data_IF_615337339330
#
_entry.id   IF_615337339330
#
_cell.length_a   1.000
_cell.length_b   1.000
_cell.length_c   1.000
_cell.angle_alpha   90.00
_cell.angle_beta   90.00
_cell.angle_gamma   90.00
#
_symmetry.space_group_name_H-M   'P 1'
#
loop_
_entity.id
_entity.type
_entity.pdbx_description
1 polymer ?
#
# COMPACT_ATOMS: atom_id res chain seq x y z
N UNK A 1 12.88 -30.77 -2.55
CA UNK A 1 11.66 -31.46 -2.75
C UNK A 1 11.66 -32.46 -1.62
N UNK A 2 10.22 -32.36 -1.37
CA UNK A 2 9.59 -33.44 -0.12
C UNK A 2 8.35 -34.29 -0.22
N UNK A 3 8.26 -35.47 0.09
CA UNK A 3 7.51 -36.23 0.64
C UNK A 3 7.07 -36.54 2.14
N UNK A 4 6.39 -36.25 2.69
CA UNK A 4 6.58 -36.48 4.34
C UNK A 4 7.57 -36.04 4.99
N UNK A 5 8.37 -37.26 5.57
CA UNK A 5 9.59 -36.82 6.16
C UNK A 5 11.06 -36.76 4.80
N UNK A 6 10.87 -37.35 3.52
CA UNK A 6 12.09 -37.51 2.42
C UNK A 6 11.82 -36.23 1.80
N UNK A 7 13.11 -36.08 1.87
CA UNK A 7 13.81 -34.67 1.45
C UNK A 7 14.66 -34.85 0.34
N UNK A 8 14.75 -34.43 -0.58
CA UNK A 8 15.85 -34.21 -1.64
C UNK A 8 15.96 -32.85 -2.44
N UNK A 9 17.43 -32.92 -2.17
CA UNK A 9 18.26 -31.39 -2.46
C UNK A 9 18.69 -30.90 -3.62
N UNK A 10 18.52 -30.36 -4.37
CA UNK A 10 18.57 -30.13 -6.51
C UNK A 10 20.22 -30.95 -6.98
N UNK A 11 20.17 -31.65 -7.33
CA UNK A 11 21.52 -32.02 -8.31
C UNK A 11 21.94 -31.03 -9.42
N UNK A 12 23.30 -30.75 -9.98
CA UNK A 12 23.65 -30.14 -10.47
C UNK A 12 22.73 -30.13 -11.90
N UNK A 13 21.96 -31.43 -12.23
CA UNK A 13 21.31 -31.47 -13.92
C UNK A 13 20.04 -31.49 -13.62
N UNK A 14 19.43 -30.36 -11.99
CA UNK A 14 17.83 -30.20 -12.09
C UNK A 14 17.16 -31.43 -11.99
N UNK A 15 17.44 -32.55 -11.46
CA UNK A 15 16.33 -33.68 -10.91
C UNK A 15 16.54 -33.83 -9.74
N UNK A 16 15.38 -34.28 -9.30
CA UNK A 16 15.37 -34.73 -7.89
C UNK A 16 14.77 -36.03 -7.51
N UNK A 17 15.15 -36.96 -6.87
CA UNK A 17 14.72 -38.55 -6.40
C UNK A 17 14.66 -38.54 -5.45
N UNK A 18 13.11 -38.66 -4.68
CA UNK A 18 12.38 -38.98 -3.80
C UNK A 18 12.46 -40.46 -3.88
N UNK A 19 14.09 -41.38 -2.68
CA UNK A 19 13.75 -43.10 -3.10
C UNK A 19 13.06 -43.37 -1.53
N UNK A 20 12.82 -44.83 -1.40
CA UNK A 20 12.34 -45.75 -0.32
C UNK A 20 11.05 -44.71 0.13
N UNK A 21 10.21 -44.63 -0.47
CA UNK A 21 8.55 -44.29 -0.09
C UNK A 21 8.14 -45.49 -0.53
N UNK A 22 7.36 -45.68 0.81
CA UNK A 22 6.29 -46.91 1.19
C UNK A 22 4.82 -46.75 -0.04
N UNK A 23 5.09 -47.63 -0.57
CA UNK A 23 3.88 -47.95 -1.57
C UNK A 23 2.27 -47.24 -1.34
N UNK A 24 1.76 -46.41 -2.46
CA UNK A 24 0.74 -45.07 -2.10
C UNK A 24 0.74 -44.19 -2.28
N UNK A 25 -0.53 -43.22 -1.75
CA UNK A 25 -0.39 -42.15 -2.03
C UNK A 25 0.30 -41.39 -1.69
N UNK A 26 1.30 -40.44 -2.15
CA UNK A 26 2.07 -39.19 -1.69
C UNK A 26 1.83 -37.87 -2.25
N UNK A 27 1.46 -37.03 -1.08
CA UNK A 27 1.69 -35.77 -1.43
C UNK A 27 2.88 -35.24 -1.82
N UNK A 28 3.54 -34.77 -2.85
CA UNK A 28 4.85 -34.36 -3.18
C UNK A 28 4.88 -32.88 -3.29
N UNK A 29 5.96 -32.21 -2.60
CA UNK A 29 6.02 -30.82 -2.36
C UNK A 29 7.33 -30.18 -3.02
N UNK A 30 7.16 -29.53 -4.07
CA UNK A 30 8.31 -28.70 -4.54
C UNK A 30 8.59 -27.05 -3.61
N UNK A 31 9.92 -26.86 -3.54
CA UNK A 31 9.69 -25.65 -3.17
C UNK A 31 11.34 -24.75 -3.42
N UNK A 32 10.80 -23.79 -3.91
CA UNK A 32 12.33 -22.86 -4.22
C UNK A 32 12.03 -21.24 -3.18
N UNK A 33 13.35 -20.53 -2.81
CA UNK A 33 12.69 -19.72 -2.14
C UNK A 33 11.95 -18.33 -3.43
N UNK A 34 12.77 -18.21 -4.80
CA UNK A 34 12.25 -17.52 -5.48
C UNK A 34 11.03 -17.57 -6.23
N UNK A 35 10.51 -18.89 -6.41
CA UNK A 35 9.37 -19.87 -7.12
C UNK A 35 8.05 -20.05 -5.61
N UNK A 36 7.42 -19.79 -6.94
CA UNK A 36 5.92 -19.96 -6.15
C UNK A 36 6.10 -21.32 -5.77
N UNK A 37 5.38 -22.69 -4.12
CA UNK A 37 5.61 -23.84 -4.37
C UNK A 37 4.53 -24.49 -4.96
N UNK A 38 4.71 -25.48 -5.60
CA UNK A 38 4.04 -26.53 -5.92
C UNK A 38 3.66 -27.86 -5.58
N UNK A 39 2.63 -28.70 -5.61
CA UNK A 39 2.43 -30.02 -5.22
C UNK A 39 1.67 -31.10 -5.64
N UNK A 40 1.83 -32.78 -6.08
CA UNK A 40 0.98 -32.85 -6.59
C UNK A 40 0.69 -34.41 -5.93
N UNK A 41 -0.10 -35.09 -5.68
CA UNK A 41 -0.38 -36.10 -5.38
C UNK A 41 0.04 -37.22 -6.40
N UNK A 42 1.18 -38.21 -5.77
CA UNK A 42 2.30 -39.18 -6.38
C UNK A 42 1.54 -40.69 -6.34
N UNK A 43 1.66 -41.23 -6.99
CA UNK A 43 1.16 -43.44 -6.50
C UNK A 43 2.76 -43.83 -6.53
N UNK A 44 3.31 -44.12 -5.04
CA UNK A 44 4.25 -45.11 -5.45
C UNK A 44 3.69 -46.46 -5.51
N UNK A 45 4.30 -47.18 -6.48
CA UNK A 45 3.53 -48.68 -6.53
C UNK A 45 5.20 -49.32 -6.77
N UNK A 46 5.21 -50.75 -5.31
CA UNK A 46 5.94 -51.39 -5.06
C UNK A 46 6.64 -51.91 -6.20
N UNK A 47 8.14 -52.33 -6.51
CA UNK A 47 8.24 -53.44 -7.84
C UNK A 47 8.39 -52.80 -9.08
N UNK A 48 8.07 -51.36 -8.96
CA UNK A 48 7.39 -51.07 -10.63
C UNK A 48 8.88 -49.61 -10.75
N UNK A 49 8.76 -49.55 -11.93
CA UNK A 49 9.51 -48.34 -12.25
C UNK A 49 9.11 -46.99 -12.03
N UNK A 50 10.00 -46.22 -11.63
CA UNK A 50 10.25 -44.88 -10.97
C UNK A 50 8.95 -43.75 -12.08
N UNK A 51 7.88 -43.50 -10.79
CA UNK A 51 6.95 -42.71 -11.34
C UNK A 51 7.83 -41.56 -11.84
N UNK A 52 7.64 -40.86 -12.73
CA UNK A 52 7.97 -39.29 -13.45
C UNK A 52 7.19 -38.71 -13.00
N UNK A 53 6.91 -36.97 -12.07
CA UNK A 53 6.27 -36.15 -11.86
C UNK A 53 6.94 -34.84 -12.46
N UNK A 54 6.48 -34.52 -12.91
CA UNK A 54 7.05 -32.89 -13.67
C UNK A 54 6.45 -32.01 -12.94
N UNK A 55 7.06 -30.77 -12.47
CA UNK A 55 6.47 -29.44 -11.90
C UNK A 55 6.72 -28.12 -12.82
N UNK A 56 6.11 -27.28 -12.87
CA UNK A 56 6.16 -26.05 -13.45
C UNK A 56 5.83 -25.06 -12.37
N UNK A 57 7.18 -24.47 -11.80
CA UNK A 57 7.19 -23.71 -11.17
C UNK A 57 7.00 -21.94 -11.45
N UNK A 58 6.32 -21.40 -11.09
CA UNK A 58 5.64 -19.71 -10.93
C UNK A 58 6.97 -18.81 -10.52
N UNK A 59 7.74 -18.48 -10.76
CA UNK A 59 8.01 -16.94 -10.97
C UNK A 59 7.22 -16.24 -9.33
N UNK A 60 8.17 -15.98 -7.88
CA UNK A 60 7.51 -15.32 -7.33
C UNK A 60 7.27 -13.75 -7.65
N UNK A 61 6.69 -13.39 -8.29
CA UNK A 61 6.37 -12.10 -8.62
C UNK A 61 6.49 -11.05 -7.08
N UNK A 62 7.17 -10.00 -7.44
CA UNK A 62 6.85 -9.12 -6.50
C UNK A 62 5.64 -8.01 -6.48
N UNK A 63 5.57 -7.06 -5.08
CA UNK A 63 4.31 -6.07 -5.43
C UNK A 63 4.30 -5.34 -6.66
N UNK A 64 3.64 -5.11 -7.31
CA UNK A 64 3.90 -4.05 -8.55
C UNK A 64 3.67 -2.51 -7.50
N UNK A 65 4.99 -2.00 -8.29
CA UNK A 65 5.20 -0.66 -8.03
C UNK A 65 4.07 0.83 -7.94
N UNK A 66 3.54 1.58 -7.19
CA UNK A 66 2.80 2.78 -8.03
C UNK A 66 1.57 2.21 -8.58
N UNK A 67 0.42 1.80 -7.79
CA UNK A 67 -0.85 1.15 -8.20
C UNK A 67 -1.36 2.83 -8.62
N UNK A 68 -1.70 2.97 -9.74
CA UNK A 68 -2.12 4.67 -9.91
C UNK A 68 -3.69 4.54 -10.55
N UNK A 69 -4.52 5.26 -10.58
CA UNK A 69 -5.79 5.62 -11.57
C UNK A 69 -6.01 6.69 -11.85
N UNK A 70 -6.61 6.57 -13.11
CA UNK A 70 -7.24 7.38 -14.21
C UNK A 70 -8.18 7.73 -14.75
N UNK A 71 -9.74 8.22 -14.28
CA UNK A 71 -10.45 8.00 -14.62
C UNK A 71 -10.39 9.68 -15.98
N UNK A 72 -10.59 8.56 -17.47
CA UNK A 72 -10.90 9.53 -18.78
C UNK A 72 -11.86 8.78 -19.67
N UNK A 73 -12.98 9.81 -19.03
CA UNK A 73 -14.10 9.52 -20.14
C UNK A 73 -15.05 8.70 -18.94
N UNK A 74 -15.51 7.47 -19.88
CA UNK A 74 -15.98 6.11 -19.24
C UNK A 74 -14.92 5.11 -19.24
N UNK A 75 -13.62 5.34 -19.15
CA UNK A 75 -12.99 4.42 -18.54
C UNK A 75 -11.84 4.30 -17.52
N UNK A 76 -11.30 3.61 -16.97
CA UNK A 76 -10.65 3.75 -15.74
C UNK A 76 -9.51 3.02 -16.22
N UNK A 77 -8.34 3.81 -16.19
CA UNK A 77 -6.68 3.66 -16.59
C UNK A 77 -6.03 2.94 -14.92
N UNK A 78 -5.97 1.87 -14.72
CA UNK A 78 -4.86 1.50 -14.18
C UNK A 78 -3.69 1.23 -14.71
N UNK A 79 -2.84 2.42 -14.19
CA UNK A 79 -1.04 2.49 -14.15
C UNK A 79 -0.85 1.54 -13.04
N UNK A 80 0.63 0.79 -13.13
CA UNK A 80 1.26 0.15 -12.25
C UNK A 80 2.60 -0.08 -12.82
N UNK A 81 3.77 -0.08 -11.99
CA UNK A 81 5.31 -0.53 -12.37
C UNK A 81 5.23 -1.85 -12.35
N UNK A 82 6.57 -2.11 -12.41
CA UNK A 82 6.95 -3.77 -12.88
C UNK A 82 7.06 -3.84 -11.43
N UNK A 83 6.40 -5.32 -11.04
CA UNK A 83 7.18 -6.15 -9.67
C UNK A 83 8.40 -5.86 -9.55
N UNK A 84 8.60 -5.81 -8.35
CA UNK A 84 9.94 -5.36 -7.37
C UNK A 84 10.73 -3.67 -7.93
N UNK A 85 9.46 -2.84 -8.54
CA UNK A 85 10.49 -1.77 -8.76
C UNK A 85 10.32 -0.83 -7.77
N UNK A 86 9.86 -1.10 -6.65
CA UNK A 86 9.94 -0.82 -5.57
C UNK A 86 10.08 -1.70 -4.38
N UNK A 87 11.50 -1.04 -3.71
CA UNK A 87 11.82 -1.73 -2.20
C UNK A 87 11.24 -0.71 -1.12
N UNK A 88 11.74 -1.60 -0.12
CA UNK A 88 11.17 -0.58 1.33
C UNK A 88 12.45 0.33 1.88
N UNK A 89 14.06 -0.66 1.40
CA UNK A 89 15.24 0.75 1.37
C UNK A 89 15.32 0.85 3.12
N UNK A 90 15.69 2.26 3.72
CA UNK A 90 16.06 2.04 4.81
C UNK A 90 15.13 2.95 5.48
N UNK A 91 13.71 2.55 5.05
CA UNK A 91 12.23 2.98 5.89
C UNK A 91 11.49 1.69 6.45
N UNK A 92 11.05 1.49 6.88
CA UNK A 92 9.93 0.50 7.68
C UNK A 92 9.06 -0.05 7.04
N UNK A 93 8.52 1.04 6.09
CA UNK A 93 7.08 1.02 5.42
C UNK A 93 7.16 1.43 4.08
N UNK A 94 6.97 1.15 3.45
CA UNK A 94 6.60 1.44 1.84
C UNK A 94 5.29 2.11 1.60
N UNK A 95 5.42 3.51 1.20
CA UNK A 95 4.31 3.98 0.35
C UNK A 95 3.74 3.56 -1.15
N UNK A 96 3.04 2.75 -1.06
CA UNK A 96 2.38 2.15 -2.51
C UNK A 96 2.07 2.92 -3.56
N UNK A 97 1.44 4.36 -3.18
CA UNK A 97 0.81 4.78 -4.04
C UNK A 97 -0.12 5.81 -3.11
N UNK A 98 -0.07 7.29 -4.07
CA UNK A 98 -1.05 8.02 -3.13
C UNK A 98 -2.91 7.97 -3.85
N UNK A 99 -3.07 8.14 -3.19
CA UNK A 99 -3.40 8.64 -1.44
C UNK A 99 -3.13 7.59 -0.92
N UNK A 100 -2.58 8.01 0.05
CA UNK A 100 -2.02 6.84 1.09
C UNK A 100 -2.49 7.63 2.53
N UNK A 101 -2.69 6.62 3.32
CA UNK A 101 -2.57 6.46 5.25
C UNK A 101 -2.34 5.40 6.20
N UNK A 102 -1.41 5.46 6.80
CA UNK A 102 -1.60 4.28 7.90
C UNK A 102 -1.85 4.99 8.92
N UNK A 103 -2.13 4.14 10.32
CA UNK A 103 -1.46 4.63 11.69
C UNK A 103 -0.64 3.28 12.48
N UNK A 104 0.46 4.12 12.71
CA UNK A 104 1.93 3.86 13.07
C UNK A 104 2.05 4.22 14.59
N UNK A 105 3.23 3.55 15.35
CA UNK A 105 3.57 4.38 16.76
C UNK A 105 5.56 4.20 16.41
N UNK A 106 5.77 5.46 16.58
CA UNK A 106 7.56 5.73 16.97
C UNK A 106 8.06 5.24 17.77
N UNK A 107 7.21 4.40 18.93
CA UNK A 107 7.69 3.70 20.22
C UNK A 107 8.47 2.19 19.78
N UNK A 108 9.82 2.02 20.37
CA UNK A 108 10.18 0.78 20.50
C UNK A 108 11.15 0.87 18.71
N UNK A 109 11.21 1.36 17.88
CA UNK A 109 11.75 1.76 16.64
C UNK A 109 12.99 2.10 16.25
N UNK A 110 13.56 2.62 16.82
CA UNK A 110 15.07 3.15 16.78
C UNK A 110 15.15 4.39 16.63
N UNK A 111 16.22 5.31 16.43
CA UNK A 111 16.33 6.66 16.52
C UNK A 111 17.57 6.61 15.47
N UNK A 112 17.76 6.33 14.02
CA UNK A 112 18.49 6.35 12.69
C UNK A 112 18.42 7.63 11.83
N UNK A 113 17.18 8.60 12.19
CA UNK A 113 17.45 9.64 11.59
C UNK A 113 17.56 10.92 12.26
N UNK A 114 18.61 11.42 11.91
CA UNK A 114 18.55 12.84 12.90
C UNK A 114 17.48 14.10 12.48
N UNK A 115 16.16 13.65 13.34
CA UNK A 115 15.12 14.77 12.60
C UNK A 115 15.65 16.18 13.53
N UNK A 116 15.50 17.24 12.88
CA UNK A 116 15.55 18.30 13.39
C UNK A 116 15.18 19.14 14.68
N UNK A 117 15.07 19.72 15.84
CA UNK A 117 14.54 20.05 16.75
C UNK A 117 14.65 19.26 17.95
N UNK A 118 15.39 18.14 17.87
CA UNK A 118 15.41 17.24 18.80
C UNK A 118 15.05 15.92 18.35
N UNK A 119 15.79 15.26 19.23
CA UNK A 119 16.10 13.42 18.57
C UNK A 119 15.54 12.28 19.39
N UNK A 120 15.07 11.40 18.55
CA UNK A 120 14.17 10.54 19.59
C UNK A 120 14.05 9.33 18.91
N UNK A 121 12.67 8.28 19.03
CA UNK A 121 12.36 7.34 18.82
C UNK A 121 11.70 7.99 16.99
N UNK A 122 12.22 6.73 16.09
CA UNK A 122 11.62 7.15 14.42
C UNK A 122 10.65 6.03 13.64
N UNK A 123 9.89 6.73 13.14
CA UNK A 123 9.23 5.62 11.92
C UNK A 123 9.00 6.33 10.98
N UNK A 124 9.85 5.60 10.03
CA UNK A 124 10.19 5.93 8.47
C UNK A 124 9.56 5.42 7.21
N UNK A 125 8.46 5.92 6.44
CA UNK A 125 8.00 5.82 5.15
C UNK A 125 9.38 5.86 3.85
N UNK A 126 8.81 4.86 3.04
CA UNK A 126 9.98 5.31 2.24
C UNK A 126 8.97 5.16 0.79
N UNK A 127 9.08 6.30 -0.03
CA UNK A 127 8.28 7.10 -0.67
C UNK A 127 9.04 7.39 -2.02
N UNK A 128 8.84 6.66 -3.42
CA UNK A 128 9.14 6.87 -4.88
C UNK A 128 8.17 7.72 -5.34
N UNK A 129 9.27 8.36 -6.00
CA UNK A 129 8.57 9.76 -6.50
C UNK A 129 9.25 9.54 -7.88
N UNK A 130 8.22 9.23 -8.95
CA UNK A 130 8.61 8.79 -10.60
C UNK A 130 8.87 10.17 -11.24
N UNK A 131 8.21 10.94 -11.34
CA UNK A 131 8.32 12.46 -11.62
C UNK A 131 7.98 13.79 -10.67
N UNK A 132 8.11 14.49 -11.10
CA UNK A 132 7.88 15.50 -9.97
C UNK A 132 6.39 15.80 -9.81
N UNK A 133 6.31 15.78 -8.01
CA UNK A 133 5.43 15.93 -7.75
C UNK A 133 5.29 17.05 -6.49
N UNK A 134 3.98 17.42 -6.33
CA UNK A 134 3.92 18.42 -5.19
C UNK A 134 3.29 17.54 -4.10
N UNK A 135 3.87 16.97 -2.81
CA UNK A 135 2.72 16.36 -1.77
C UNK A 135 2.39 17.23 -0.72
N UNK A 136 1.32 16.69 0.01
CA UNK A 136 1.26 17.19 1.57
C UNK A 136 1.30 15.83 2.76
N UNK A 137 1.83 15.78 3.32
CA UNK A 137 1.81 14.88 4.69
C UNK A 137 1.15 15.74 6.15
N UNK A 138 0.14 15.25 6.37
CA UNK A 138 -0.81 15.64 7.36
C UNK A 138 -0.79 14.17 8.64
N UNK A 139 -0.10 14.65 9.68
CA UNK A 139 -0.66 13.76 11.18
C UNK A 139 -1.72 14.33 11.41
N UNK A 140 -2.65 14.74 11.50
CA UNK A 140 -3.65 15.08 12.17
C UNK A 140 -5.14 13.86 12.04
N UNK A 141 -5.13 13.30 13.11
CA UNK A 141 -5.92 12.47 13.74
C UNK A 141 -6.60 12.16 14.98
N UNK A 142 -7.31 11.91 15.10
CA UNK A 142 -8.09 11.53 16.52
C UNK A 142 -7.04 10.61 17.45
N UNK A 143 -6.23 9.35 16.63
CA UNK A 143 -5.18 8.65 17.05
C UNK A 143 -3.94 9.10 17.55
N UNK A 144 -4.03 10.25 16.64
CA UNK A 144 -2.05 11.39 16.78
C UNK A 144 -2.06 11.55 18.21
N UNK A 145 -1.37 11.29 19.16
CA UNK A 145 -1.49 10.96 20.83
C UNK A 145 -0.22 12.02 21.49
N UNK A 146 0.53 12.58 20.56
CA UNK A 146 1.26 12.86 21.41
C UNK A 146 2.56 14.26 20.11
N UNK A 147 3.24 15.10 20.59
CA UNK A 147 4.05 15.88 20.04
C UNK A 147 5.06 15.24 18.86
N UNK A 148 4.03 15.21 17.64
CA UNK A 148 4.84 14.74 16.68
C UNK A 148 6.13 16.01 15.79
N UNK A 149 6.92 15.45 15.16
CA UNK A 149 7.44 15.64 14.28
C UNK A 149 8.00 15.26 13.01
N UNK A 150 7.64 15.82 12.06
CA UNK A 150 7.94 15.71 10.26
C UNK A 150 9.12 15.50 9.64
N UNK A 151 9.90 15.39 9.07
CA UNK A 151 10.57 15.62 8.47
C UNK A 151 11.03 14.54 6.92
N UNK A 152 11.12 15.31 6.10
CA UNK A 152 11.59 14.80 4.99
C UNK A 152 13.19 14.28 4.56
N UNK A 153 13.50 13.03 4.20
CA UNK A 153 15.23 12.72 3.67
C UNK A 153 14.99 11.83 2.33
N UNK A 154 16.09 12.32 1.96
CA UNK A 154 17.10 11.03 0.89
C UNK A 154 18.17 10.26 1.72
N UNK A 155 18.27 9.09 1.36
CA UNK A 155 19.44 8.55 1.61
C UNK A 155 20.40 7.69 0.82
N UNK A 156 21.82 7.33 0.87
CA UNK A 156 22.12 6.49 0.12
C UNK A 156 22.01 5.22 0.66
N UNK A 157 22.49 3.75 0.00
CA UNK A 157 22.99 2.51 -0.15
C UNK A 157 22.66 1.64 1.00
N UNK A 158 23.46 2.47 1.99
CA UNK A 158 24.48 2.69 3.20
C UNK A 158 23.13 3.53 4.12
N UNK A 159 22.35 3.79 4.38
CA UNK A 159 21.41 3.99 5.16
C UNK A 159 21.85 5.52 5.54
N UNK A 160 23.16 6.33 4.80
CA UNK A 160 23.37 7.53 5.17
C UNK A 160 22.29 8.38 4.97
N UNK A 161 21.51 9.12 5.83
CA UNK A 161 20.64 10.19 5.54
C UNK A 161 21.19 11.34 4.99
N UNK A 162 20.50 12.01 4.44
CA UNK A 162 20.71 13.90 4.00
C UNK A 162 19.14 14.43 4.37
N UNK A 163 19.08 15.44 4.74
CA UNK A 163 18.04 16.23 4.78
C UNK A 163 17.76 16.80 3.44
N UNK A 164 16.40 17.11 3.30
CA UNK A 164 15.73 18.10 2.20
C UNK A 164 15.43 19.35 2.81
N UNK A 165 14.96 19.38 3.98
CA UNK A 165 15.11 20.64 4.57
C UNK A 165 13.42 20.78 4.68
N UNK A 166 12.91 20.11 4.37
CA UNK A 166 10.92 20.13 4.54
C UNK A 166 11.29 19.27 6.50
N UNK A 167 10.87 20.09 6.96
CA UNK A 167 10.57 19.80 8.50
C UNK A 167 9.39 20.41 9.04
N UNK A 168 8.70 19.69 9.66
CA UNK A 168 7.51 20.77 10.70
C UNK A 168 7.32 20.26 11.79
N UNK A 169 7.36 20.91 12.71
CA UNK A 169 7.10 20.29 14.32
C UNK A 169 5.63 20.39 14.62
N UNK A 170 5.15 21.97 15.04
CA UNK A 170 3.91 21.57 15.03
C UNK A 170 3.16 22.48 13.62
N UNK A 171 1.75 21.64 13.00
CA UNK A 171 0.70 22.27 12.23
C UNK A 171 0.88 23.49 12.71
N UNK A 172 0.18 24.16 12.30
CA UNK A 172 -0.97 25.81 12.24
C UNK A 172 -1.73 25.27 13.66
N UNK A 173 -1.60 26.10 14.35
CA UNK A 173 -2.12 26.15 15.76
C UNK A 173 -3.27 26.12 15.69
N UNK A 174 -4.44 25.06 16.31
CA UNK A 174 -6.08 24.82 16.19
C UNK A 174 -6.18 23.93 14.96
N UNK A 175 -5.78 23.80 14.49
CA UNK A 175 -6.48 22.81 12.96
C UNK A 175 -6.31 21.95 13.25
N UNK A 176 -6.22 21.46 14.35
CA UNK A 176 -6.21 19.49 14.10
C UNK A 176 -7.03 19.80 16.03
N UNK A 177 -8.44 19.63 15.99
CA UNK A 177 -8.96 19.83 17.39
C UNK A 177 -9.29 18.73 18.13
N UNK A 178 -9.20 17.46 16.95
CA UNK A 178 -9.86 16.15 17.26
C UNK A 178 -8.60 14.86 17.31
N UNK A 179 -7.44 15.63 17.28
CA UNK A 179 -6.13 14.95 17.77
C UNK A 179 -5.69 15.18 19.75
N UNK A 180 -5.79 14.26 20.61
CA UNK A 180 -5.47 14.21 21.39
C UNK A 180 -3.92 15.12 22.38
N UNK A 181 -2.90 14.72 21.09
CA UNK A 181 -1.97 15.51 21.33
C UNK A 181 -1.50 16.90 22.33
N UNK A 182 -0.88 17.53 22.58
CA UNK A 182 -0.19 18.62 23.80
C UNK A 182 -0.29 19.79 22.73
N UNK A 183 -0.04 19.24 21.55
CA UNK A 183 0.47 20.18 20.47
C UNK A 183 -0.60 20.31 18.98
N UNK A 184 -0.40 21.07 18.01
CA UNK A 184 -1.26 20.38 16.39
C UNK A 184 -0.29 19.70 16.06
N UNK A 185 -0.58 17.99 15.54
CA UNK A 185 0.14 17.38 15.06
C UNK A 185 0.76 18.29 13.51
N UNK A 186 2.06 17.50 13.44
CA UNK A 186 2.64 18.48 12.36
C UNK A 186 2.15 18.05 10.96
N UNK A 187 2.51 18.96 10.16
CA UNK A 187 1.84 19.35 8.63
C UNK A 187 2.77 19.82 8.06
N UNK A 188 3.61 18.54 6.94
CA UNK A 188 3.91 19.21 5.88
C UNK A 188 3.15 19.22 4.37
N UNK A 189 2.85 20.84 4.24
CA UNK A 189 1.79 21.58 3.01
C UNK A 189 3.09 21.81 1.71
N UNK A 190 2.59 21.63 0.48
CA UNK A 190 3.52 21.98 -0.77
C UNK A 190 4.76 21.56 -0.69
N UNK A 191 4.88 20.13 -0.52
CA UNK A 191 6.33 19.72 -0.48
C UNK A 191 6.54 19.71 -2.33
N UNK A 192 7.33 20.00 -2.96
CA UNK A 192 8.14 19.86 -3.92
C UNK A 192 9.10 18.77 -3.98
N UNK A 193 9.19 17.64 -4.55
CA UNK A 193 9.63 16.45 -4.80
C UNK A 193 9.89 16.10 -6.39
N UNK A 194 11.40 16.56 -6.79
CA UNK A 194 11.83 15.54 -8.13
C UNK A 194 11.90 14.31 -8.06
N UNK A 195 11.83 13.46 -9.49
CA UNK A 195 12.04 12.23 -9.48
C UNK A 195 13.55 11.58 -8.37
N UNK A 196 12.75 10.56 -7.77
CA UNK A 196 14.18 10.19 -6.54
C UNK A 196 13.12 9.58 -5.83
N UNK A 197 13.73 8.96 -4.22
CA UNK A 197 13.54 8.05 -3.47
C UNK A 197 13.57 8.82 -2.20
N UNK A 198 12.60 8.78 -1.56
CA UNK A 198 12.39 9.59 -0.19
C UNK A 198 11.80 9.26 1.34
N UNK A 199 12.31 9.61 2.50
CA UNK A 199 11.98 8.90 3.36
C UNK A 199 11.05 9.92 4.38
N UNK A 200 9.80 9.66 4.38
CA UNK A 200 9.07 10.67 5.42
C UNK A 200 9.49 10.04 6.67
N UNK A 201 9.77 10.88 7.76
CA UNK A 201 10.13 10.12 9.17
C UNK A 201 9.16 11.12 9.79
N UNK A 202 8.30 10.03 10.66
CA UNK A 202 7.68 11.15 12.00
C UNK A 202 9.08 10.18 13.12
N UNK A 203 8.91 11.44 13.71
CA UNK A 203 9.40 11.67 15.35
C UNK A 203 8.56 12.40 15.83
N UNK A 204 8.97 12.72 17.24
CA UNK A 204 8.38 12.97 18.71
C UNK A 204 9.36 14.08 19.35
N UNK A 205 8.74 15.46 19.85
CA UNK A 205 9.50 16.62 20.77
C UNK A 205 10.17 15.84 21.48
N UNK A 206 11.59 16.79 21.93
CA UNK A 206 12.17 16.02 22.58
C UNK A 206 12.18 14.57 23.09
N UNK A 207 12.03 14.43 22.39
CA UNK A 207 11.96 12.74 22.23
C UNK A 207 10.67 11.69 22.54
N UNK A 208 9.46 12.63 22.60
CA UNK A 208 8.19 12.21 22.43
C UNK A 208 8.12 10.81 21.91
N UNK A 209 6.74 9.86 22.20
CA UNK A 209 6.77 8.62 21.74
C UNK A 209 4.97 8.74 22.10
N UNK A 210 4.63 8.13 20.76
CA UNK A 210 3.04 7.50 20.66
C UNK A 210 2.41 7.29 19.64
N UNK A 211 1.22 7.10 19.66
CA UNK A 211 0.37 6.83 17.74
C UNK A 211 0.22 7.91 17.14
N UNK A 212 0.39 7.58 15.95
CA UNK A 212 -0.34 8.91 15.32
C UNK A 212 -1.13 7.78 14.09
N UNK A 213 -1.60 8.46 12.94
CA UNK A 213 -1.99 8.07 11.83
C UNK A 213 -1.67 9.32 10.87
N UNK A 214 -1.26 9.14 9.65
CA UNK A 214 -0.17 9.44 8.67
C UNK A 214 -0.89 9.64 7.44
N UNK A 215 -1.36 10.86 7.05
CA UNK A 215 -2.12 10.56 5.37
C UNK A 215 -0.98 11.81 4.26
N UNK A 216 -0.56 10.91 3.10
CA UNK A 216 0.29 11.41 1.94
C UNK A 216 -0.63 11.39 0.98
N UNK A 217 -0.54 12.64 0.30
CA UNK A 217 -1.68 13.60 -0.95
C UNK A 217 -0.61 14.37 -1.81
N UNK A 218 -1.40 14.24 -3.07
CA UNK A 218 -0.80 15.04 -4.07
C UNK A 218 -1.20 16.01 -3.98
N UNK A 219 -1.12 17.28 -3.89
CA UNK A 219 -1.01 18.48 -3.55
C UNK A 219 -0.55 20.17 -4.97
N UNK A 220 -1.50 20.01 -5.86
CA UNK A 220 -1.87 20.86 -7.02
C UNK A 220 -1.69 20.47 -8.06
N UNK A 221 -1.29 18.98 -8.31
CA UNK A 221 -1.87 18.92 -9.63
C UNK A 221 -3.81 18.78 -10.40
N UNK A 222 -3.90 18.31 -11.28
CA UNK A 222 -5.44 18.39 -11.42
C UNK A 222 -6.12 17.30 -11.60
N UNK A 223 -5.08 16.32 -10.56
CA UNK A 223 -5.91 14.93 -10.57
C UNK A 223 -6.54 15.70 -8.89
N UNK A 224 -7.65 15.55 -8.96
CA UNK A 224 -8.97 16.49 -8.42
C UNK A 224 -8.08 15.46 -6.45
N UNK A 225 -8.03 16.52 -5.79
CA UNK A 225 -8.25 16.08 -4.13
C UNK A 225 -9.35 14.90 -4.47
N UNK A 226 -8.03 14.33 -4.03
CA UNK A 226 -8.59 13.03 -3.03
C UNK A 226 -8.33 13.60 -1.16
N UNK A 227 -9.31 15.28 -1.05
CA UNK A 227 -9.31 15.23 0.22
C UNK A 227 -10.35 13.67 0.75
N UNK A 228 -9.94 13.48 1.87
CA UNK A 228 -10.64 12.39 3.46
C UNK A 228 -12.38 12.59 2.24
N UNK A 229 -13.18 13.79 1.47
CA UNK A 229 -14.48 13.81 1.10
C UNK A 229 -14.67 12.94 0.25
N UNK A 230 -13.53 12.25 -0.62
CA UNK A 230 -13.69 11.31 -2.20
C UNK A 230 -14.02 10.04 -1.79
N UNK A 231 -13.93 9.43 -0.78
CA UNK A 231 -14.28 7.80 -0.62
C UNK A 231 -15.42 7.90 -0.22
N UNK A 232 -16.34 8.04 -1.67
CA UNK A 232 -18.29 7.50 -1.76
C UNK A 232 -18.88 8.65 -2.21
N UNK A 233 -18.40 9.07 -3.48
CA UNK A 233 -20.00 9.63 -3.79
C UNK A 233 -21.09 8.89 -3.77
N UNK A 234 -21.80 9.01 -2.30
CA UNK A 234 -22.89 8.70 -2.06
C UNK A 234 -24.02 8.82 -3.46
N UNK A 235 -24.06 9.92 -4.25
CA UNK A 235 -25.08 10.59 -4.81
C UNK A 235 -25.42 9.47 -6.18
N UNK A 236 -24.13 8.57 -6.52
CA UNK A 236 -24.74 7.48 -7.44
C UNK A 236 -25.36 6.24 -6.91
N UNK A 237 -25.29 5.89 -5.71
CA UNK A 237 -25.58 4.72 -5.15
C UNK A 237 -27.36 4.68 -5.05
N UNK A 238 -28.04 5.63 -5.16
CA UNK A 238 -29.69 5.23 -5.21
C UNK A 238 -29.95 5.06 -6.84
N UNK A 239 -29.08 5.32 -7.58
CA UNK A 239 -29.58 5.47 -9.31
C UNK A 239 -28.69 4.13 -9.63
N UNK A 240 -27.67 3.58 -9.12
CA UNK A 240 -27.20 2.04 -8.92
C UNK A 240 -28.09 0.97 -8.92
N UNK A 241 -28.93 1.51 -7.47
CA UNK A 241 -29.67 0.31 -6.67
C UNK A 241 -31.18 0.64 -7.65
N UNK A 242 -31.54 1.69 -7.95
CA UNK A 242 -32.92 1.98 -9.17
C UNK A 242 -32.50 0.83 -9.96
N UNK A 243 -31.49 0.99 -10.82
CA UNK A 243 -31.33 0.37 -12.21
C UNK A 243 -31.04 -1.21 -12.30
N UNK A 244 -30.33 -1.42 -10.92
CA UNK A 244 -30.45 -3.11 -10.22
C UNK A 244 -31.63 -3.57 -10.31
N UNK A 245 -32.79 -2.83 -9.73
CA UNK A 245 -34.14 -3.27 -10.04
C UNK A 245 -34.88 -2.91 -8.78
N UNK A 246 -34.27 -2.30 -7.78
CA UNK A 246 -35.43 -1.92 -6.17
C UNK A 246 -35.57 -0.65 -6.30
N UNK A 247 -37.19 -1.07 -5.50
CA UNK A 247 -37.78 0.07 -5.54
C UNK A 247 -37.10 1.98 -5.62
N UNK A 248 -37.55 2.80 -6.28
CA UNK A 248 -36.82 4.11 -5.67
C UNK A 248 -37.19 4.54 -4.09
N UNK A 249 -38.40 4.44 -3.90
CA UNK A 249 -38.36 4.53 -2.10
C UNK A 249 -37.32 3.82 -1.17
N UNK A 250 -36.82 2.58 -1.73
CA UNK A 250 -36.36 1.33 -0.65
C UNK A 250 -34.55 2.12 -0.88
N UNK A 251 -34.53 2.34 -2.39
CA UNK A 251 -33.26 2.58 -2.71
C UNK A 251 -32.24 4.08 -1.89
N UNK A 252 -33.63 4.80 -1.65
CA UNK A 252 -33.34 6.26 -0.84
C UNK A 252 -33.09 5.80 0.16
N UNK A 253 -33.52 4.77 0.75
CA UNK A 253 -34.14 4.49 2.50
C UNK A 253 -32.86 3.75 2.77
N UNK A 254 -32.08 2.87 1.53
CA UNK A 254 -30.85 2.34 1.96
C UNK A 254 -29.39 3.16 1.76
N UNK A 255 -29.40 3.85 1.04
CA UNK A 255 -28.49 5.26 0.79
C UNK A 255 -28.82 6.45 1.96
N UNK A 256 -29.60 6.49 2.75
CA UNK A 256 -30.08 7.49 4.07
C UNK A 256 -29.46 6.67 5.30
N UNK A 257 -29.58 4.94 5.23
CA UNK A 257 -29.25 4.59 6.20
C UNK A 257 -27.46 4.49 6.21
N UNK A 258 -26.89 4.22 5.33
CA UNK A 258 -25.98 3.57 5.03
C UNK A 258 -25.01 5.45 5.41
N UNK A 259 -25.75 6.22 4.54
CA UNK A 259 -25.36 7.71 4.94
C UNK A 259 -25.00 8.00 6.71
N UNK A 260 -26.34 7.78 7.44
CA UNK A 260 -26.20 7.88 9.04
C UNK A 260 -25.43 6.95 9.86
N UNK A 261 -24.89 5.82 8.90
CA UNK A 261 -23.98 4.84 9.83
C UNK A 261 -22.38 5.07 9.56
N UNK A 262 -22.28 5.70 8.58
CA UNK A 262 -21.11 5.99 7.95
C UNK A 262 -20.32 7.10 7.88
N UNK A 263 -21.21 8.43 7.82
CA UNK A 263 -20.68 9.81 7.47
C UNK A 263 -21.49 10.95 8.64
N UNK A 264 -22.43 10.93 9.12
CA UNK A 264 -23.30 11.99 9.97
C UNK A 264 -24.05 12.94 9.31
N UNK A 265 -24.22 14.02 9.72
CA UNK A 265 -25.28 14.64 9.23
C UNK A 265 -24.85 15.59 8.44
N UNK A 266 -23.58 15.98 8.24
CA UNK A 266 -22.74 16.62 7.43
C UNK A 266 -22.69 17.01 5.68
N UNK A 267 -22.90 16.35 4.86
CA UNK A 267 -22.64 16.09 3.47
C UNK A 267 -23.81 16.46 3.09
N UNK A 268 -23.88 17.35 1.90
CA UNK A 268 -25.17 18.22 0.87
C UNK A 268 -24.39 17.93 -0.54
N UNK A 269 -25.08 17.58 -1.45
CA UNK A 269 -25.18 17.13 -2.65
C UNK A 269 -25.18 18.25 -3.58
N UNK A 270 -24.56 18.95 -4.63
CA UNK A 270 -25.01 19.32 -5.89
C UNK A 270 -25.24 18.10 -7.52
N UNK A 271 -26.22 18.78 -7.78
CA UNK A 271 -26.52 17.64 -8.92
C UNK A 271 -26.63 17.82 -10.10
N UNK A 272 -25.26 17.34 -11.09
CA UNK A 272 -25.34 17.40 -12.60
C UNK A 272 -24.75 15.89 -13.14
N UNK A 273 -25.91 15.72 -13.53
CA UNK A 273 -26.04 13.54 -14.08
C UNK A 273 -25.05 13.45 -15.52
N UNK A 274 -24.02 12.45 -15.43
CA UNK A 274 -23.71 11.71 -16.27
C UNK A 274 -23.40 10.87 -16.93
N UNK A 275 -24.55 10.54 -16.70
CA UNK A 275 -24.82 8.55 -16.64
C UNK A 275 -25.72 7.96 -18.14
N UNK A 276 -25.24 7.90 -18.98
CA UNK A 276 -25.35 6.92 -20.60
C UNK A 276 -24.56 5.83 -21.01
N UNK A 277 -23.96 5.27 -20.41
CA UNK A 277 -22.47 4.51 -21.20
C UNK A 277 -21.93 3.16 -20.55
N UNK A 278 -21.68 2.27 -21.67
CA UNK A 278 -21.86 0.71 -21.03
C UNK A 278 -20.46 0.70 -21.06
N UNK A 279 -20.02 0.09 -19.95
CA UNK A 279 -18.24 0.05 -20.28
C UNK A 279 -17.59 -1.43 -20.69
N UNK A 280 -16.67 -1.70 -21.24
CA UNK A 280 -15.66 -2.73 -21.35
C UNK A 280 -13.85 -2.86 -20.71
N UNK A 281 -13.76 -3.58 -20.46
CA UNK A 281 -12.83 -3.55 -19.52
C UNK A 281 -11.69 -4.46 -20.56
N UNK A 282 -10.55 -3.19 -20.53
CA UNK A 282 -9.46 -4.16 -21.27
C UNK A 282 -8.23 -3.84 -20.80
N UNK A 283 -7.00 -4.87 -20.59
CA UNK A 283 -5.63 -4.94 -19.59
C UNK A 283 -4.97 -4.53 -20.91
N UNK A 284 -3.82 -4.20 -20.03
CA UNK A 284 -2.47 -3.61 -21.20
C UNK A 284 -1.08 -4.04 -20.29
N UNK A 285 -0.11 -5.05 -20.49
CA UNK A 285 0.92 -4.82 -19.45
C UNK A 285 2.24 -4.35 -21.03
N UNK A 286 2.58 -3.30 -20.11
CA UNK A 286 3.85 -2.78 -20.36
C UNK A 286 5.51 -3.40 -20.10
N UNK A 287 5.52 -4.43 -21.25
CA UNK A 287 6.84 -5.02 -20.54
C UNK A 287 8.07 -4.26 -21.87
N UNK A 288 8.93 -3.67 -21.20
CA UNK A 288 10.37 -2.90 -21.70
C UNK A 288 11.30 -3.96 -21.37
N UNK A 289 11.34 -4.80 -22.73
CA UNK A 289 12.77 -5.47 -22.44
C UNK A 289 14.04 -5.33 -23.39
N UNK A 290 14.53 -4.84 -22.87
CA UNK A 290 16.39 -4.83 -23.67
C UNK A 290 17.20 -5.70 -22.20
#
# INVERSE_FOLDING_TARGET
MTAGVITDTTGTDGIYVLKNLDPGLHNVVVKHPTFDNDNADVTAIAQEDATLQDFTLIPKLDRPGSLEVVGVGQNVYLTWLAAGSMDIGCGEKLITSLPYSDQGTNAGMGDEWDVAGGDGEDYTYTFYVFEDITITVDLCSPITDYDTKLEIFTADEFCVSTTTGYYDDDGPFGTCPDSPAPYTPSLLENVMLTEGVYYIVVDGYSGDIGNYEIFVTESGGGRNTVTAEHMFDVSLEEDKLIDSGVAPADARTYVADFKAIYFGDDLQLNGADNHKTKYTISFNEDYNGR
#
